data_IF_021464348299
#
_entry.id   IF_021464348299
#
_cell.length_a   1.000
_cell.length_b   1.000
_cell.length_c   1.000
_cell.angle_alpha   90.00
_cell.angle_beta   90.00
_cell.angle_gamma   90.00
#
_symmetry.space_group_name_H-M   'P 1'
#
loop_
_entity.id
_entity.type
_entity.pdbx_description
1 polymer ?
#
# COMPACT_ATOMS: atom_id res chain seq x y z
N UNK A 1 -1.00 -3.53 -29.37
CA UNK A 1 0.14 -3.29 -28.21
C UNK A 1 -1.30 -3.20 -26.65
N UNK A 2 -0.82 -4.48 -26.31
CA UNK A 2 -1.65 -4.53 -24.94
C UNK A 2 -1.26 -3.56 -24.07
N UNK A 3 -2.02 -2.84 -23.28
CA UNK A 3 -1.84 -1.92 -22.28
C UNK A 3 -1.69 -2.79 -21.02
N UNK A 4 -0.59 -2.16 -20.01
CA UNK A 4 -0.27 -3.11 -19.16
C UNK A 4 -0.57 -2.41 -17.65
N UNK A 5 -0.90 -1.01 -17.67
CA UNK A 5 -1.01 -0.33 -16.44
C UNK A 5 -2.50 1.20 -16.61
N UNK A 6 -2.82 1.45 -15.92
CA UNK A 6 -3.55 2.69 -15.83
C UNK A 6 -3.50 4.00 -16.88
N UNK A 7 -2.51 4.13 -16.59
CA UNK A 7 -1.94 5.49 -17.60
C UNK A 7 -1.73 5.10 -19.12
N UNK A 8 -1.29 4.23 -19.71
CA UNK A 8 -0.88 3.73 -20.74
C UNK A 8 -2.44 3.26 -21.60
N UNK A 9 -3.79 2.88 -20.44
CA UNK A 9 -4.79 2.32 -20.88
C UNK A 9 -5.80 3.77 -21.07
N UNK A 10 -5.73 5.00 -20.46
CA UNK A 10 -5.65 6.05 -20.62
C UNK A 10 -5.30 6.95 -21.74
N UNK A 11 -4.10 6.84 -21.94
CA UNK A 11 -3.88 7.42 -22.99
C UNK A 11 -4.01 6.86 -24.53
N UNK A 12 -4.28 5.72 -24.69
CA UNK A 12 -4.34 5.15 -25.69
C UNK A 12 -6.32 5.49 -25.76
N UNK A 13 -7.11 5.45 -24.99
CA UNK A 13 -8.34 5.61 -25.06
C UNK A 13 -8.74 7.14 -25.54
N UNK A 14 -7.51 8.11 -25.32
CA UNK A 14 -7.16 9.39 -25.65
C UNK A 14 -8.18 10.28 -24.31
N UNK A 15 -7.55 9.69 -23.39
CA UNK A 15 -8.76 9.90 -22.23
C UNK A 15 -10.65 9.96 -21.62
N UNK A 16 -10.13 8.87 -22.52
CA UNK A 16 -12.07 8.54 -22.69
C UNK A 16 -12.21 7.59 -21.69
N UNK A 17 -11.30 6.81 -21.00
CA UNK A 17 -12.27 5.91 -19.48
C UNK A 17 -12.86 6.36 -18.31
N UNK A 18 -13.31 5.85 -18.23
CA UNK A 18 -13.87 6.06 -16.89
C UNK A 18 -12.84 5.05 -15.73
N UNK A 19 -13.18 5.68 -14.42
CA UNK A 19 -12.91 5.16 -13.42
C UNK A 19 -13.46 3.58 -13.48
N UNK A 20 -12.77 2.47 -13.13
CA UNK A 20 -13.26 0.90 -13.28
C UNK A 20 -12.34 0.05 -13.24
N UNK A 21 -12.52 -1.10 -13.36
CA UNK A 21 -11.77 -2.15 -13.57
C UNK A 21 -11.37 -2.79 -14.80
N UNK A 22 -10.28 -2.97 -14.95
CA UNK A 22 -9.76 -3.61 -16.27
C UNK A 22 -8.98 -4.40 -15.97
N UNK A 23 -9.08 -5.19 -17.06
CA UNK A 23 -7.61 -6.02 -17.44
C UNK A 23 -6.89 -5.86 -18.03
N UNK A 24 -5.50 -6.37 -17.43
CA UNK A 24 -3.62 -5.96 -18.33
C UNK A 24 -3.06 -7.03 -17.95
N UNK A 25 -2.08 -6.94 -18.68
CA UNK A 25 -1.00 -8.12 -18.83
C UNK A 25 0.46 -7.81 -18.26
N UNK A 26 1.03 -8.77 -17.91
CA UNK A 26 2.57 -8.76 -17.42
C UNK A 26 3.63 -8.71 -18.40
N UNK A 27 4.48 -9.09 -18.19
CA UNK A 27 5.85 -8.84 -19.61
C UNK A 27 5.59 -10.58 -20.09
N UNK A 28 4.64 -11.21 -19.38
CA UNK A 28 4.60 -12.51 -19.54
C UNK A 28 3.66 -13.39 -20.35
N UNK A 29 2.95 -11.69 -20.52
CA UNK A 29 1.48 -12.03 -21.08
C UNK A 29 0.51 -12.65 -20.40
N UNK A 30 0.70 -12.85 -19.36
CA UNK A 30 -0.10 -13.25 -18.50
C UNK A 30 -1.00 -12.52 -17.38
N UNK A 31 -2.78 -12.53 -18.02
CA UNK A 31 -3.43 -11.44 -17.49
C UNK A 31 -3.77 -11.57 -15.97
N UNK A 32 -4.53 -10.23 -15.28
CA UNK A 32 -4.55 -10.03 -14.13
C UNK A 32 -5.51 -8.84 -14.30
N UNK A 33 -5.64 -7.99 -13.23
CA UNK A 33 -7.12 -7.26 -13.08
C UNK A 33 -6.58 -5.73 -12.00
N UNK A 34 -6.64 -4.83 -12.33
CA UNK A 34 -6.62 -3.82 -11.86
C UNK A 34 -7.62 -2.74 -11.67
N UNK A 35 -7.74 -2.17 -11.01
CA UNK A 35 -8.87 -0.92 -10.95
C UNK A 35 -8.19 0.29 -10.92
N UNK A 36 -8.73 1.24 -12.39
CA UNK A 36 -8.39 2.32 -12.22
C UNK A 36 -9.22 3.34 -12.10
N UNK A 37 -8.62 4.26 -10.97
CA UNK A 37 -9.10 5.49 -10.50
C UNK A 37 -8.60 7.42 -11.10
N UNK A 38 -9.09 7.37 -12.03
CA UNK A 38 -8.70 8.41 -12.77
C UNK A 38 -9.28 9.56 -11.99
N UNK A 39 -8.54 10.71 -12.01
CA UNK A 39 -8.83 12.24 -11.48
C UNK A 39 -8.26 13.29 -13.01
N UNK A 40 -8.60 14.60 -12.59
CA UNK A 40 -7.79 15.65 -13.91
C UNK A 40 -6.60 15.83 -13.70
N UNK A 41 -5.56 15.23 -14.37
CA UNK A 41 -4.27 15.08 -14.62
C UNK A 41 -3.59 14.36 -13.60
N UNK A 42 -3.99 13.66 -12.87
CA UNK A 42 -3.41 11.88 -11.61
C UNK A 42 -4.73 10.74 -11.86
N UNK A 43 -3.93 9.54 -11.53
CA UNK A 43 -5.26 8.55 -10.63
C UNK A 43 -4.11 7.88 -10.02
N UNK A 44 -5.08 6.69 -9.48
CA UNK A 44 -4.20 5.90 -8.86
C UNK A 44 -4.65 4.47 -9.10
N UNK A 45 -3.55 3.97 -9.23
CA UNK A 45 -3.86 1.69 -9.60
C UNK A 45 -3.88 1.18 -8.50
N UNK A 46 -4.88 0.67 -8.47
CA UNK A 46 -5.15 -0.85 -7.53
C UNK A 46 -5.50 -2.22 -8.07
N UNK A 47 -4.67 -2.80 -7.19
CA UNK A 47 -4.07 -4.51 -7.99
C UNK A 47 -5.23 -5.40 -7.01
N UNK A 48 -6.03 -6.29 -8.09
CA UNK A 48 -6.73 -7.01 -7.35
C UNK A 48 -6.31 -8.53 -6.27
N UNK A 49 -6.46 -8.49 -5.44
CA UNK A 49 -6.18 -9.77 -4.29
C UNK A 49 -6.34 -10.97 -5.15
N UNK A 50 -7.00 -11.37 -6.08
CA UNK A 50 -6.93 -12.54 -6.76
C UNK A 50 -5.34 -12.40 -7.55
N UNK A 51 -5.05 -11.95 -7.68
CA UNK A 51 -3.48 -11.60 -8.51
C UNK A 51 -2.47 -12.87 -8.36
N UNK A 52 -2.31 -13.78 -9.12
CA UNK A 52 -1.48 -14.74 -9.48
C UNK A 52 -0.06 -14.89 -10.14
N UNK A 53 0.14 -13.89 -10.52
CA UNK A 53 1.09 -13.48 -11.44
C UNK A 53 2.30 -12.63 -10.91
N UNK A 54 3.59 -12.64 -11.71
CA UNK A 54 4.72 -11.77 -11.47
C UNK A 54 4.01 -10.44 -11.96
N UNK A 55 3.82 -9.23 -10.94
CA UNK A 55 3.84 -7.97 -11.24
C UNK A 55 4.81 -6.90 -11.16
N UNK A 56 5.41 -6.19 -12.80
CA UNK A 56 5.87 -5.44 -12.18
C UNK A 56 5.37 -3.71 -11.33
N UNK A 57 5.67 -3.91 -10.34
CA UNK A 57 4.78 -2.61 -9.68
C UNK A 57 5.44 -1.22 -10.40
N UNK A 58 6.69 -1.38 -10.99
CA UNK A 58 7.16 -0.19 -11.68
C UNK A 58 6.58 0.46 -12.58
N UNK A 59 5.78 -0.03 -13.14
CA UNK A 59 4.62 0.05 -14.07
C UNK A 59 3.53 0.44 -14.04
N UNK A 60 3.38 0.23 -12.75
CA UNK A 60 1.57 0.65 -11.96
C UNK A 60 1.87 2.22 -11.51
N UNK A 61 2.64 2.63 -10.90
CA UNK A 61 2.54 4.25 -10.71
C UNK A 61 3.79 4.74 -11.32
N UNK A 62 4.10 6.21 -11.54
CA UNK A 62 5.03 7.03 -11.68
C UNK A 62 5.33 7.78 -10.80
N UNK A 63 4.43 8.32 -9.75
CA UNK A 63 4.51 9.13 -8.71
C UNK A 63 4.39 8.77 -7.29
N UNK A 64 5.73 8.72 -6.86
CA UNK A 64 6.28 7.94 -5.44
C UNK A 64 6.27 8.63 -4.19
N UNK A 65 5.53 9.65 -4.45
CA UNK A 65 5.99 10.89 -3.30
C UNK A 65 5.02 10.49 -1.88
N UNK A 66 4.07 9.62 -2.61
CA UNK A 66 2.47 9.15 -1.61
C UNK A 66 2.39 7.70 -1.95
N UNK A 67 1.43 6.98 -1.33
CA UNK A 67 0.40 5.87 -1.45
C UNK A 67 -1.00 6.87 -0.71
N UNK A 68 -2.13 5.89 -1.71
CA UNK A 68 -3.33 6.01 -0.48
C UNK A 68 -3.55 4.59 -0.11
N UNK A 69 -4.10 4.57 1.30
CA UNK A 69 -4.76 3.28 1.40
C UNK A 69 -6.18 3.65 1.57
N UNK A 70 -6.53 2.75 0.97
CA UNK A 70 -8.01 2.25 0.94
C UNK A 70 -8.62 1.34 1.86
N UNK A 71 -9.44 1.86 2.95
CA UNK A 71 -9.83 0.67 3.68
C UNK A 71 -11.50 0.51 3.85
N UNK A 72 -12.42 -0.76 4.20
CA UNK A 72 -13.50 -0.72 4.38
C UNK A 72 -13.65 -1.09 6.22
N UNK A 73 -14.58 -0.82 6.26
CA UNK A 73 -15.25 -0.83 7.87
C UNK A 73 -15.98 -1.94 7.96
N UNK A 74 -16.60 -2.11 8.90
CA UNK A 74 -17.46 -3.50 9.15
C UNK A 74 -19.04 -3.05 8.50
N UNK A 75 -19.46 -1.89 8.78
CA UNK A 75 -20.18 -1.27 8.06
C UNK A 75 -20.41 -1.09 6.41
N UNK A 76 -19.39 -1.56 6.13
CA UNK A 76 -19.40 -1.28 4.62
C UNK A 76 -18.45 -0.07 3.72
N UNK A 77 -18.06 0.34 4.97
CA UNK A 77 -17.86 2.25 4.10
C UNK A 77 -16.65 2.16 4.19
N UNK A 78 -16.34 2.33 2.84
CA UNK A 78 -14.87 3.18 2.51
C UNK A 78 -14.25 4.23 2.67
N UNK A 79 -13.20 4.00 3.22
CA UNK A 79 -12.28 5.22 3.69
C UNK A 79 -10.55 5.66 3.21
N UNK A 80 -10.24 6.34 3.35
CA UNK A 80 -9.21 6.74 2.87
C UNK A 80 -7.78 7.28 3.29
N UNK A 81 -6.87 7.27 3.54
CA UNK A 81 -5.67 7.67 4.18
C UNK A 81 -4.82 8.20 2.97
N UNK A 82 -4.12 9.14 2.71
CA UNK A 82 -2.62 9.52 1.85
C UNK A 82 -1.44 9.36 3.16
N UNK A 83 -0.22 8.21 2.65
CA UNK A 83 0.97 7.86 3.33
C UNK A 83 1.91 8.29 2.50
N UNK A 84 2.66 8.93 3.13
CA UNK A 84 4.15 9.88 2.66
C UNK A 84 5.02 9.23 3.49
N UNK A 85 6.39 9.33 2.90
CA UNK A 85 7.75 9.55 3.89
C UNK A 85 7.57 10.88 5.16
N UNK A 86 7.76 10.77 6.16
CA UNK A 86 8.44 11.91 6.85
C UNK A 86 8.80 13.09 6.51
N UNK A 87 8.72 14.34 6.78
CA UNK A 87 9.41 15.48 6.25
C UNK A 87 10.82 15.39 6.38
N UNK A 88 11.11 14.57 7.56
CA UNK A 88 12.83 14.05 7.10
C UNK A 88 13.26 13.71 6.46
N UNK A 89 12.41 12.67 5.51
CA UNK A 89 12.44 11.94 4.18
C UNK A 89 11.52 12.53 3.21
N UNK A 90 11.22 13.43 2.73
CA UNK A 90 10.69 13.60 1.89
C UNK A 90 11.70 13.62 0.41
N UNK A 91 12.72 13.53 0.06
CA UNK A 91 13.29 13.11 -0.88
C UNK A 91 13.39 11.72 -1.33
N UNK A 92 13.43 10.88 -0.35
CA UNK A 92 12.78 9.26 -0.75
C UNK A 92 12.00 9.12 -1.17
N UNK A 93 11.58 7.90 -1.98
CA UNK A 93 10.56 7.60 -2.83
C UNK A 93 9.68 6.99 -1.58
N UNK A 94 8.54 6.74 -1.37
CA UNK A 94 7.67 6.16 -0.95
C UNK A 94 8.04 4.42 -1.94
N UNK A 95 8.13 3.06 -1.47
CA UNK A 95 8.46 1.85 -2.14
C UNK A 95 7.08 1.04 -1.87
N UNK A 96 6.88 0.66 -3.19
CA UNK A 96 5.75 -0.34 -2.92
C UNK A 96 5.99 -1.55 -3.97
N UNK A 97 5.92 -2.85 -3.49
CA UNK A 97 6.57 -3.90 -3.38
C UNK A 97 5.81 -4.99 -3.84
N UNK A 98 5.67 -5.97 -4.91
CA UNK A 98 4.69 -7.06 -4.58
C UNK A 98 5.85 -8.29 -4.62
N UNK A 99 5.11 -8.95 -3.49
CA UNK A 99 5.67 -10.11 -2.77
C UNK A 99 7.01 -9.88 -2.11
N UNK A 100 7.77 -8.78 -2.14
CA UNK A 100 9.48 -8.42 -2.12
C UNK A 100 9.08 -7.46 -1.01
N UNK A 101 10.28 -7.29 -0.84
CA UNK A 101 10.81 -6.20 0.50
C UNK A 101 12.46 -5.89 0.55
N UNK A 102 12.77 -5.25 -1.07
CA UNK A 102 14.08 -5.34 -0.95
C UNK A 102 14.92 -3.99 -0.45
N UNK A 103 15.63 -3.72 -0.46
CA UNK A 103 15.76 -2.27 0.55
C UNK A 103 15.44 -1.98 2.33
N UNK A 104 14.69 -2.73 2.48
CA UNK A 104 13.85 -2.65 3.81
C UNK A 104 13.94 -3.63 4.60
N UNK A 105 13.51 -3.42 5.77
CA UNK A 105 12.90 -4.40 6.51
C UNK A 105 11.50 -5.30 6.10
N UNK A 106 11.97 -6.51 6.40
CA UNK A 106 11.00 -7.76 5.64
C UNK A 106 9.55 -7.59 6.64
N UNK A 107 8.64 -8.12 5.81
CA UNK A 107 7.21 -8.60 6.86
C UNK A 107 7.89 -9.74 7.21
N UNK A 108 6.60 -10.06 8.90
CA UNK A 108 7.26 -11.30 9.46
C UNK A 108 6.10 -12.69 8.64
N UNK A 109 5.22 -11.76 7.99
CA UNK A 109 4.21 -12.81 7.62
C UNK A 109 4.13 -13.25 6.27
N UNK A 110 5.48 -13.43 6.21
CA UNK A 110 6.07 -13.90 3.85
C UNK A 110 4.98 -15.10 3.67
N UNK A 111 5.03 -15.63 4.40
CA UNK A 111 4.09 -17.30 4.32
C UNK A 111 2.62 -16.91 3.32
N UNK A 112 2.47 -15.97 3.82
CA UNK A 112 0.63 -15.37 3.34
C UNK A 112 0.78 -14.62 2.04
N UNK A 113 2.22 -14.88 1.61
CA UNK A 113 2.05 -14.51 -0.07
C UNK A 113 1.24 -15.03 -0.93
N UNK A 114 0.48 -13.94 -2.00
CA UNK A 114 1.12 -12.83 -2.45
C UNK A 114 0.67 -11.52 -1.34
N UNK A 115 1.54 -10.59 -1.53
CA UNK A 115 0.89 -9.35 -1.11
C UNK A 115 1.42 -7.99 -1.51
N UNK A 116 1.18 -6.94 -0.86
CA UNK A 116 1.77 -5.68 -1.69
C UNK A 116 2.62 -5.44 -0.26
N UNK A 117 3.52 -4.47 -0.62
CA UNK A 117 4.54 -4.23 0.86
C UNK A 117 4.59 -2.91 0.36
N UNK A 118 4.45 -1.78 1.45
CA UNK A 118 4.65 -0.79 1.21
C UNK A 118 5.86 -0.17 1.86
N UNK A 119 7.04 0.22 2.06
CA UNK A 119 8.08 0.38 2.74
C UNK A 119 7.98 2.02 2.67
N UNK A 120 8.65 2.56 3.59
CA UNK A 120 8.85 4.01 4.25
C UNK A 120 10.58 3.70 4.74
N UNK A 121 11.06 4.77 5.02
CA UNK A 121 12.71 5.11 5.35
C UNK A 121 13.70 3.47 4.75
N UNK A 122 14.50 3.74 3.79
CA UNK A 122 15.06 2.43 3.42
C UNK A 122 15.89 2.31 5.16
N UNK A 123 16.60 0.75 5.13
CA UNK A 123 16.78 -0.10 5.70
C UNK A 123 18.36 0.39 6.14
N UNK A 124 18.94 1.13 4.86
CA UNK A 124 20.28 1.90 4.97
C UNK A 124 20.26 2.95 5.40
N UNK A 125 19.36 3.80 5.98
CA UNK A 125 18.75 4.95 6.34
C UNK A 125 18.46 4.96 8.18
N UNK A 126 18.70 3.71 8.42
CA UNK A 126 18.43 3.51 9.83
C UNK A 126 19.17 3.56 10.84
N UNK A 127 18.90 4.22 12.05
CA UNK A 127 20.05 3.94 13.06
C UNK A 127 19.82 4.09 14.59
N UNK A 128 20.38 3.48 15.65
CA UNK A 128 19.85 3.98 17.15
C UNK A 128 19.57 5.51 16.98
N UNK A 129 18.50 6.28 17.69
CA UNK A 129 18.42 7.20 17.86
C UNK A 129 17.56 7.88 16.86
N UNK A 130 17.62 7.37 15.16
CA UNK A 130 17.26 8.33 14.54
C UNK A 130 15.49 8.41 14.71
N UNK A 131 15.47 9.89 14.39
CA UNK A 131 13.59 9.57 14.23
C UNK A 131 13.17 9.18 13.06
N UNK A 132 12.35 8.10 13.37
CA UNK A 132 11.64 7.40 12.71
C UNK A 132 9.83 7.54 12.13
N UNK A 133 9.05 6.81 11.11
CA UNK A 133 8.12 6.56 10.98
C UNK A 133 7.13 7.37 10.06
N UNK A 134 6.38 8.05 9.72
CA UNK A 134 5.35 8.37 8.21
C UNK A 134 4.49 9.30 8.65
N UNK A 135 4.23 10.13 7.49
CA UNK A 135 2.97 10.73 7.42
C UNK A 135 1.85 10.47 6.68
N UNK A 136 0.65 10.97 7.87
CA UNK A 136 -0.47 10.02 7.52
C UNK A 136 -1.46 11.46 7.55
N UNK A 137 -2.13 11.89 6.08
CA UNK A 137 -3.11 12.67 5.75
C UNK A 137 -1.78 14.02 5.82
N UNK A 138 -0.59 14.07 5.79
CA UNK A 138 -0.51 15.30 6.03
C UNK A 138 0.38 15.89 7.33
N UNK A 139 0.16 14.94 8.13
CA UNK A 139 0.74 15.13 9.54
C UNK A 139 1.59 14.16 9.72
N UNK A 140 2.98 14.71 10.27
CA UNK A 140 3.91 13.36 10.83
C UNK A 140 3.52 13.17 12.13
N UNK A 141 4.12 11.80 11.93
CA UNK A 141 3.89 10.75 13.00
C UNK A 141 5.14 10.23 13.40
N UNK A 142 5.58 10.29 14.27
CA UNK A 142 6.96 10.13 14.57
C UNK A 142 7.53 9.29 15.89
N UNK A 143 8.34 8.85 15.91
CA UNK A 143 9.53 7.62 17.10
C UNK A 143 10.64 8.05 17.32
N UNK A 144 11.40 7.28 18.50
CA UNK A 144 12.56 7.59 18.60
C UNK A 144 13.30 6.09 18.43
N UNK A 145 14.04 5.99 17.73
CA UNK A 145 14.68 4.72 17.19
C UNK A 145 15.71 3.99 18.70
N UNK A 146 15.39 2.66 18.98
CA UNK A 146 15.45 2.65 20.18
C UNK A 146 17.02 1.65 20.03
N UNK A 147 16.63 1.21 18.54
CA UNK A 147 18.06 -0.19 18.66
C UNK A 147 18.31 0.12 17.20
N UNK A 148 17.97 1.16 16.36
CA UNK A 148 18.32 0.64 14.84
C UNK A 148 17.71 -0.30 14.02
N UNK A 149 16.54 -1.26 14.40
CA UNK A 149 16.16 -2.21 13.70
C UNK A 149 15.05 -1.27 12.07
N UNK A 150 15.46 -2.07 11.57
CA UNK A 150 14.84 -0.90 9.88
C UNK A 150 13.26 -1.15 9.42
N UNK A 151 12.38 -1.65 10.01
CA UNK A 151 10.95 -1.72 9.75
C UNK A 151 10.76 -0.50 9.97
N UNK A 152 10.02 -0.45 8.58
CA UNK A 152 9.38 0.98 8.60
C UNK A 152 8.04 0.60 7.63
N UNK A 153 7.34 0.48 7.56
CA UNK A 153 6.19 -0.35 6.31
C UNK A 153 4.67 -0.51 6.93
N UNK A 154 3.79 -0.68 6.21
CA UNK A 154 2.70 -1.47 5.83
C UNK A 154 2.39 -2.41 4.69
N UNK A 155 2.16 -3.51 5.19
CA UNK A 155 1.77 -4.54 4.13
C UNK A 155 0.80 -5.35 4.27
N UNK A 156 -0.29 -5.53 2.85
CA UNK A 156 -1.36 -6.09 2.93
C UNK A 156 -1.62 -7.37 2.05
N UNK A 157 -1.62 -8.25 2.60
CA UNK A 157 -1.45 -10.41 2.57
C UNK A 157 -2.85 -10.33 1.66
N UNK A 158 -2.62 -11.04 0.42
CA UNK A 158 -3.68 -11.55 -0.68
C UNK A 158 -3.86 -12.93 0.26
N UNK A 159 -3.21 -13.70 1.05
CA UNK A 159 -3.22 -14.89 1.63
C UNK A 159 -3.81 -15.99 1.01
N UNK A 160 -4.12 -15.94 -0.49
CA UNK A 160 -5.06 -17.45 -0.93
C UNK A 160 -4.87 -18.43 -0.52
N UNK A 161 -3.58 -19.20 0.19
CA UNK A 161 -3.29 -20.09 1.05
C UNK A 161 -3.68 -20.43 1.90
N UNK A 162 -4.97 -19.22 2.64
CA UNK A 162 -5.25 -19.19 4.41
C UNK A 162 -4.17 -19.44 5.08
N UNK A 163 -3.20 -18.67 5.41
CA UNK A 163 -1.98 -19.15 6.31
C UNK A 163 -2.11 -18.15 7.89
N UNK A 164 -2.04 -18.60 8.32
CA UNK A 164 -2.00 -18.01 9.53
C UNK A 164 -0.91 -17.05 10.08
N UNK A 165 -1.55 -16.03 11.21
CA UNK A 165 -0.18 -14.88 11.42
C UNK A 165 0.95 -15.65 12.29
N UNK A 166 1.67 -15.06 12.14
CA UNK A 166 3.33 -15.90 13.07
C UNK A 166 2.63 -15.55 14.34
N UNK A 167 3.26 -16.25 15.33
CA UNK A 167 2.88 -16.30 16.66
C UNK A 167 3.82 -14.91 17.24
N UNK A 168 4.39 -13.79 17.00
CA UNK A 168 5.09 -12.86 17.31
C UNK A 168 3.96 -11.69 17.81
N UNK A 169 4.23 -10.97 18.36
CA UNK A 169 2.84 -10.20 19.56
C UNK A 169 4.24 -8.88 19.86
N UNK A 170 3.70 -7.85 19.23
CA UNK A 170 4.78 -6.79 19.82
C UNK A 170 3.76 -5.84 19.71
N UNK A 171 4.10 -4.86 20.79
CA UNK A 171 3.76 -3.64 21.37
C UNK A 171 2.97 -2.53 19.96
N UNK A 172 1.56 -1.91 20.12
CA UNK A 172 0.86 -1.17 18.99
C UNK A 172 0.64 0.14 20.02
N UNK A 173 0.50 1.28 19.15
CA UNK A 173 0.49 2.50 19.49
C UNK A 173 -0.51 3.28 18.27
N UNK A 174 -0.58 4.42 18.83
CA UNK A 174 -1.32 5.42 17.74
C UNK A 174 -0.44 5.07 16.65
N UNK A 175 0.80 4.94 16.11
CA UNK A 175 1.86 5.19 14.91
C UNK A 175 1.11 3.84 14.08
N UNK A 176 0.84 3.27 14.57
CA UNK A 176 0.04 1.82 14.10
C UNK A 176 -1.02 1.75 13.30
N UNK A 177 -1.81 2.37 14.05
CA UNK A 177 -3.09 2.72 13.09
C UNK A 177 -3.96 3.85 12.85
N UNK A 178 -3.28 5.09 12.85
CA UNK A 178 -3.29 6.38 12.62
C UNK A 178 -3.75 6.88 10.69
N UNK A 179 -3.33 5.66 9.62
CA UNK A 179 -3.66 5.56 8.61
C UNK A 179 -5.28 5.28 8.55
N UNK A 180 -5.66 4.13 9.40
CA UNK A 180 -7.38 3.99 9.45
C UNK A 180 -8.01 4.86 10.29
N UNK A 181 -7.53 5.19 11.48
CA UNK A 181 -8.25 6.02 12.63
C UNK A 181 -8.62 7.12 12.08
N UNK A 182 -7.64 7.93 11.51
CA UNK A 182 -7.38 9.55 10.97
C UNK A 182 -8.14 9.42 9.21
N UNK A 183 -8.24 8.34 8.38
CA UNK A 183 -8.93 8.17 7.36
C UNK A 183 -10.06 8.82 6.97
N UNK A 184 -10.62 9.61 5.77
CA UNK A 184 -11.54 10.57 5.40
C UNK A 184 -12.41 9.22 5.39
N UNK A 185 -13.73 9.80 5.17
CA UNK A 185 -15.44 8.49 4.19
C UNK A 185 -14.82 8.98 2.33
N UNK A 186 -15.35 7.71 2.10
CA UNK A 186 -14.95 8.25 0.63
C UNK A 186 -16.38 8.23 -0.49
N UNK A 187 -16.75 8.99 -0.90
CA UNK A 187 -17.77 8.61 -1.92
C UNK A 187 -18.71 7.68 -2.63
N UNK A 188 -19.99 6.99 -2.08
CA UNK A 188 -20.09 5.81 -2.81
C UNK A 188 -19.70 5.75 -4.26
N UNK A 189 -20.02 6.67 -4.94
CA UNK A 189 -19.64 6.69 -6.07
C UNK A 189 -18.21 6.26 -6.64
N UNK A 190 -17.08 6.39 -6.36
CA UNK A 190 -16.07 5.45 -5.76
C UNK A 190 -15.58 5.04 -4.77
N UNK A 191 -16.41 4.08 -4.92
CA UNK A 191 -16.37 2.62 -4.35
C UNK A 191 -15.35 1.54 -5.48
N UNK A 192 -13.87 1.25 -4.31
CA UNK A 192 -13.59 -0.03 -4.84
C UNK A 192 -14.53 -1.30 -5.05
N UNK A 193 -14.50 -2.21 -5.71
CA UNK A 193 -15.16 -3.60 -5.78
C UNK A 193 -14.59 -4.74 -4.24
N UNK A 194 -15.18 -5.18 -3.82
CA UNK A 194 -14.59 -6.18 -2.89
C UNK A 194 -13.43 -6.57 -3.25
N UNK A 195 -12.97 -7.08 -4.52
CA UNK A 195 -11.77 -8.11 -5.05
C UNK A 195 -10.53 -7.28 -4.58
N UNK A 196 -10.82 -5.78 -4.76
CA UNK A 196 -9.20 -5.04 -4.23
C UNK A 196 -8.97 -5.08 -2.84
N UNK A 197 -9.53 -5.46 -1.96
CA UNK A 197 -9.89 -5.42 -0.88
C UNK A 197 -8.91 -7.10 0.11
N UNK A 198 -7.71 -6.65 0.90
CA UNK A 198 -7.20 -7.71 1.41
C UNK A 198 -7.72 -7.47 2.67
N UNK A 199 -7.70 -9.09 3.59
CA UNK A 199 -8.36 -9.31 4.67
C UNK A 199 -6.98 -9.08 5.76
N UNK A 200 -5.54 -9.11 5.34
CA UNK A 200 -4.75 -9.35 6.24
C UNK A 200 -3.74 -8.06 5.97
N UNK A 201 -3.02 -8.11 7.45
CA UNK A 201 -2.15 -6.99 7.08
C UNK A 201 -1.22 -7.07 8.45
N UNK A 202 -0.60 -5.94 8.18
CA UNK A 202 1.03 -6.11 9.10
C UNK A 202 1.48 -4.78 9.11
N UNK A 203 1.55 -3.96 9.95
CA UNK A 203 2.37 -2.65 10.12
C UNK A 203 3.76 -2.95 10.73
N UNK A 204 4.96 -2.70 10.48
CA UNK A 204 6.00 -2.44 12.01
C UNK A 204 6.76 -1.08 11.48
N UNK A 205 7.07 -0.87 12.96
CA UNK A 205 8.04 0.30 13.10
C UNK A 205 8.63 0.06 13.87
N UNK A 206 10.36 -0.64 13.38
CA UNK A 206 11.32 -1.05 14.07
C UNK A 206 11.68 -0.11 15.74
N UNK A 207 12.62 -0.61 16.21
CA UNK A 207 13.24 0.57 17.33
C UNK A 207 12.34 0.83 18.25
N UNK A 208 11.14 0.15 19.08
CA UNK A 208 10.56 0.90 19.86
C UNK A 208 9.50 1.69 19.11
N UNK A 209 9.07 1.32 17.66
CA UNK A 209 7.78 2.29 16.97
C UNK A 209 6.89 1.33 17.07
N UNK A 210 6.95 -0.18 17.24
CA UNK A 210 5.67 -0.73 17.17
C UNK A 210 5.54 -1.95 16.07
N UNK A 211 4.32 -2.92 16.39
CA UNK A 211 4.31 -4.27 15.75
C UNK A 211 2.30 -3.99 15.66
N UNK A 212 2.00 -4.02 14.67
CA UNK A 212 0.29 -4.28 14.47
C UNK A 212 0.39 -5.14 13.55
N UNK A 213 -1.00 -5.84 13.59
CA UNK A 213 -1.40 -7.22 12.93
C UNK A 213 -2.52 -7.38 13.02
N UNK A 214 -3.50 -7.89 11.89
CA UNK A 214 -4.65 -8.36 12.36
C UNK A 214 -5.94 -8.48 11.79
N UNK A 215 -6.79 -8.59 12.57
CA UNK A 215 -8.11 -8.92 11.76
C UNK A 215 -9.33 -7.62 12.89
N UNK A 216 -8.38 -6.84 13.80
CA UNK A 216 -9.43 -5.98 14.46
C UNK A 216 -9.78 -4.85 13.85
N UNK A 217 -9.39 -4.26 13.15
CA UNK A 217 -9.73 -3.23 11.68
C UNK A 217 -8.39 -3.40 11.05
N UNK A 218 -8.78 -2.92 9.54
CA UNK A 218 -10.29 -2.82 8.46
C UNK A 218 -10.55 -4.50 8.10
N UNK A 219 -11.85 -4.66 7.89
CA UNK A 219 -12.28 -5.96 6.89
C UNK A 219 -11.96 -6.03 5.65
N UNK A 220 -10.73 -5.17 5.45
CA UNK A 220 -10.19 -5.17 4.22
C UNK A 220 -9.30 -3.94 4.09
N UNK A 221 -7.96 -3.92 3.14
CA UNK A 221 -7.15 -2.94 2.90
C UNK A 221 -6.87 -3.11 1.45
N UNK A 222 -6.44 -1.63 0.63
CA UNK A 222 -5.80 -1.76 -0.64
C UNK A 222 -5.20 -0.94 -0.77
N UNK A 223 -4.33 -0.97 -1.37
CA UNK A 223 -3.12 0.25 -1.89
C UNK A 223 -3.53 1.05 -3.38
N UNK A 224 -3.47 2.13 -3.10
CA UNK A 224 -3.31 3.27 -4.73
C UNK A 224 -2.61 3.10 -4.51
N UNK A 225 -1.65 3.00 -6.10
CA UNK A 225 -0.64 3.58 -6.24
C UNK A 225 -0.65 4.77 -7.40
N UNK A 226 -0.10 6.27 -7.02
CA UNK A 226 -0.57 7.29 -7.91
C UNK A 226 0.40 7.28 -8.98
N UNK A 227 -0.45 7.61 -10.24
CA UNK A 227 0.24 8.05 -11.36
C UNK A 227 -0.18 9.18 -12.21
N UNK A 228 0.71 9.92 -12.68
CA UNK A 228 0.66 11.25 -13.29
C UNK A 228 -0.76 10.83 -14.69
N UNK A 229 -1.49 11.77 -14.78
CA UNK A 229 -2.11 11.72 -16.73
C UNK A 229 -1.38 12.42 -17.41
N UNK A 230 -0.01 12.39 -17.75
CA UNK A 230 0.46 13.32 -19.19
C UNK A 230 1.77 12.09 -19.60
#
# INVERSE_FOLDING_TARGET
>A
MFADNCKTLQIQANGALKSGTYTVQNSAGQSYRIYCQFYNGYGYTFLSTSTNVNVDMSSLYDDKSHVIIRHKRSNGVQYTSTMAQLGSYASTPVSVQYSAYSGYGGPLNTAMAPYIFVGFIPASMTYTGAVQGWKVNGGDLTFTSCDGNPNSYITFFFNPSGQGYSSYVGGHNTLMYQWYDGASAVAQSEYLPDEFFANYHEVHQGGCGGYSRGSNVPTGGAVGMKFSEY
#
